data_IF_745375147522
#
_entry.id   IF_745375147522
#
_cell.length_a   1.000
_cell.length_b   1.000
_cell.length_c   1.000
_cell.angle_alpha   90.00
_cell.angle_beta   90.00
_cell.angle_gamma   90.00
#
_symmetry.space_group_name_H-M   'P 1'
#
loop_
_entity.id
_entity.type
_entity.pdbx_description
1 polymer ?
#
# COMPACT_ATOMS: atom_id res chain seq x y z
N UNK A 1 7.83 6.23 9.28
CA UNK A 1 8.18 5.20 10.31
C UNK A 1 6.60 4.93 10.63
N UNK A 2 6.14 3.41 10.69
CA UNK A 2 5.20 2.74 11.50
C UNK A 2 5.16 3.54 12.99
N UNK A 3 3.83 3.95 13.71
CA UNK A 3 3.76 4.05 14.94
C UNK A 3 3.43 2.39 15.74
N UNK A 4 3.51 1.31 15.46
CA UNK A 4 3.55 0.32 15.94
C UNK A 4 4.49 -1.06 15.33
N UNK A 5 5.07 -1.27 16.50
CA UNK A 5 6.36 -2.83 16.18
C UNK A 5 5.43 -3.89 15.56
N UNK A 6 3.93 -3.84 16.19
CA UNK A 6 3.28 -5.38 15.46
C UNK A 6 1.94 -4.66 15.09
N UNK A 7 1.65 -5.80 14.42
CA UNK A 7 0.26 -5.50 13.46
C UNK A 7 -0.78 -5.33 14.15
N UNK A 8 -1.74 -3.97 14.30
CA UNK A 8 -2.70 -4.12 14.70
C UNK A 8 -4.07 -4.67 14.54
N UNK A 9 -3.44 -5.49 13.48
CA UNK A 9 -5.11 -6.11 13.41
C UNK A 9 -4.72 -7.72 13.73
N UNK A 10 -3.21 -8.12 14.55
CA UNK A 10 -3.68 -9.36 14.48
C UNK A 10 -2.08 -9.68 15.15
N UNK A 11 -1.38 -9.03 15.30
CA UNK A 11 -0.21 -8.61 16.48
C UNK A 11 1.08 -9.78 15.71
N UNK A 12 0.90 -10.06 14.58
CA UNK A 12 1.96 -10.13 14.12
C UNK A 12 2.67 -9.63 13.36
N UNK A 13 3.93 -10.21 13.28
CA UNK A 13 5.65 -9.26 12.79
C UNK A 13 5.16 -8.54 11.29
N UNK A 14 5.13 -7.01 11.99
CA UNK A 14 5.65 -6.63 10.26
C UNK A 14 6.59 -6.49 9.70
N UNK A 15 7.20 -6.34 8.28
CA UNK A 15 8.45 -5.73 7.34
C UNK A 15 8.09 -5.13 6.66
N UNK A 16 9.11 -4.02 5.84
CA UNK A 16 9.16 -3.42 4.97
C UNK A 16 9.37 -3.99 4.01
N UNK A 17 8.83 -4.07 2.72
CA UNK A 17 8.96 -4.66 1.50
C UNK A 17 8.16 -4.06 0.24
N UNK A 18 8.89 -4.34 -0.79
CA UNK A 18 8.48 -3.98 -2.23
C UNK A 18 6.89 -4.86 -2.44
N UNK A 19 5.49 -4.18 -2.44
CA UNK A 19 4.55 -4.34 -3.05
C UNK A 19 4.10 -4.37 -4.32
N UNK A 20 3.54 -4.47 -5.27
CA UNK A 20 2.61 -3.91 -6.69
C UNK A 20 1.30 -3.89 -5.82
N UNK A 21 0.67 -2.38 -5.96
CA UNK A 21 -0.49 -2.27 -6.15
C UNK A 21 -1.14 -2.03 -7.39
N UNK A 22 -2.09 -2.70 -7.68
CA UNK A 22 -2.88 -2.18 -9.35
C UNK A 22 -4.21 -1.30 -8.76
N UNK A 23 -4.06 -0.27 -9.06
CA UNK A 23 -4.30 0.92 -9.28
C UNK A 23 -5.50 1.13 -10.35
N UNK A 24 -7.40 1.10 -10.11
CA UNK A 24 -7.91 0.74 -11.45
C UNK A 24 -9.20 2.08 -11.21
N UNK A 25 -9.33 2.93 -12.23
CA UNK A 25 -10.37 3.51 -12.26
C UNK A 25 -11.18 3.14 -13.26
N UNK A 26 -12.45 2.78 -13.60
CA UNK A 26 -13.40 2.33 -14.70
C UNK A 26 -13.07 1.18 -15.02
N UNK A 27 -12.74 1.08 -16.92
CA UNK A 27 -11.68 0.86 -17.65
C UNK A 27 -10.33 0.19 -17.44
N UNK A 28 -9.92 1.43 -16.88
CA UNK A 28 -8.20 1.71 -16.78
C UNK A 28 -7.28 0.90 -15.78
N UNK A 29 -6.77 0.67 -15.46
CA UNK A 29 -5.80 -0.25 -14.56
C UNK A 29 -4.38 0.38 -14.77
N UNK A 30 -3.36 0.94 -13.58
CA UNK A 30 -2.72 0.93 -13.75
C UNK A 30 -1.53 -0.13 -12.63
N UNK A 31 -0.11 -0.55 -12.68
CA UNK A 31 0.69 -1.52 -11.42
C UNK A 31 1.44 -0.21 -11.08
N UNK A 32 1.67 0.26 -9.96
CA UNK A 32 2.50 0.60 -9.36
C UNK A 32 3.41 -0.15 -8.26
N UNK A 33 4.83 0.03 -7.82
CA UNK A 33 5.50 -0.87 -7.11
C UNK A 33 5.72 0.26 -6.47
N UNK A 34 5.47 0.05 -4.71
CA UNK A 34 6.17 1.04 -4.06
C UNK A 34 6.44 0.23 -2.39
N UNK A 35 7.31 0.96 -1.77
CA UNK A 35 7.67 0.17 -0.34
C UNK A 35 6.20 0.59 0.42
N UNK A 36 6.08 -0.55 1.34
CA UNK A 36 4.55 -0.84 2.06
C UNK A 36 5.01 -1.84 3.36
N UNK A 37 4.36 -1.51 4.43
CA UNK A 37 4.92 -2.33 5.49
C UNK A 37 3.62 -3.66 5.65
N UNK A 38 3.87 -4.77 5.13
CA UNK A 38 3.21 -5.74 5.53
C UNK A 38 3.03 -7.46 6.47
N UNK A 39 2.46 -7.51 7.11
CA UNK A 39 2.10 -8.24 8.25
C UNK A 39 2.47 -9.85 7.88
N UNK A 40 3.54 -10.44 8.23
CA UNK A 40 3.70 -11.69 7.67
C UNK A 40 2.66 -12.72 8.14
N UNK A 41 2.02 -12.46 9.04
CA UNK A 41 0.85 -13.92 9.70
C UNK A 41 -0.74 -12.84 8.49
N UNK A 42 -1.17 -11.93 8.31
CA UNK A 42 -2.66 -11.59 7.94
C UNK A 42 -2.52 -10.86 6.69
N UNK A 43 -1.21 -10.55 6.09
CA UNK A 43 -1.11 -9.66 4.92
C UNK A 43 -1.32 -8.15 5.01
N UNK A 44 -2.05 -7.68 6.17
CA UNK A 44 -2.28 -6.26 6.18
C UNK A 44 -0.91 -5.67 5.61
N UNK A 45 -1.56 -4.54 4.58
CA UNK A 45 -0.46 -3.69 4.43
C UNK A 45 -0.67 -2.08 4.89
N UNK A 46 0.62 -1.63 5.43
CA UNK A 46 0.68 -0.38 5.63
C UNK A 46 1.37 0.58 5.25
N UNK A 47 0.78 1.80 4.48
CA UNK A 47 1.37 2.68 3.29
C UNK A 47 1.41 4.35 3.87
N UNK A 48 3.14 4.64 3.81
CA UNK A 48 3.09 6.07 4.12
C UNK A 48 2.28 6.57 3.50
N UNK A 49 2.12 7.80 4.02
CA UNK A 49 1.46 9.09 3.56
C UNK A 49 1.72 9.46 2.17
N UNK A 50 3.29 9.57 1.67
CA UNK A 50 3.61 10.01 0.93
C UNK A 50 3.03 9.06 -0.40
N UNK A 51 3.28 7.22 0.39
CA UNK A 51 2.75 6.00 -1.20
C UNK A 51 1.34 6.24 -0.77
N UNK A 52 0.40 6.59 -0.20
CA UNK A 52 -0.86 7.20 -0.59
C UNK A 52 -1.14 8.22 -1.27
N UNK A 53 -0.70 9.16 -1.07
CA UNK A 53 -0.59 10.68 -2.31
C UNK A 53 -0.04 10.24 -3.68
N UNK A 54 0.39 9.42 -3.67
CA UNK A 54 1.15 8.44 -4.81
C UNK A 54 0.31 7.79 -5.57
N UNK A 55 -0.63 6.65 -4.87
CA UNK A 55 -1.52 6.23 -4.92
C UNK A 55 -2.72 7.05 -5.47
N UNK A 56 -2.91 8.02 -4.95
CA UNK A 56 -4.13 8.77 -5.55
C UNK A 56 -4.03 9.99 -6.62
N UNK A 57 -2.64 10.27 -6.82
CA UNK A 57 -2.29 11.23 -7.88
C UNK A 57 -2.79 9.78 -9.45
N UNK A 58 -1.97 8.71 -9.13
CA UNK A 58 -2.12 7.74 -10.22
C UNK A 58 -3.84 7.72 -10.42
N UNK A 59 -4.59 7.40 -9.71
CA UNK A 59 -5.69 7.43 -9.61
C UNK A 59 -6.67 8.18 -10.62
N UNK A 60 -6.11 9.72 -9.99
CA UNK A 60 -6.83 11.03 -10.41
C UNK A 60 -6.47 10.68 -12.11
N UNK A 61 -5.06 10.77 -12.15
CA UNK A 61 -4.59 10.37 -14.34
C UNK A 61 -5.80 9.29 -14.59
N UNK A 62 -5.43 7.90 -13.93
CA UNK A 62 -6.09 7.17 -14.68
C UNK A 62 -7.90 7.99 -14.90
N UNK A 63 -8.81 8.99 -13.83
CA UNK A 63 -10.06 9.25 -14.34
C UNK A 63 -9.59 9.83 -15.50
N UNK A 64 -9.13 10.97 -15.89
CA UNK A 64 -8.64 11.74 -17.39
C UNK A 64 -9.18 13.04 -16.77
#
# INVERSE_FOLDING_TARGET
MLPFDECPVCAGQIVEQEVTEIISSGKKKAALKLSAYVCCRCSERFYSLKSIQHIEKIRAELEG
#
